data_IF_196409748766
#
_entry.id   IF_196409748766
#
_cell.length_a   1.000
_cell.length_b   1.000
_cell.length_c   1.000
_cell.angle_alpha   90.00
_cell.angle_beta   90.00
_cell.angle_gamma   90.00
#
_symmetry.space_group_name_H-M   'P 1'
#
loop_
_entity.id
_entity.type
_entity.pdbx_description
1 polymer ?
#
# COMPACT_ATOMS: atom_id res chain seq x y z
N UNK A 1 -28.11 10.09 -2.39
CA UNK A 1 -28.40 11.19 -1.39
C UNK A 1 -29.52 10.63 -0.51
N UNK A 2 -29.38 9.77 0.63
CA UNK A 2 -28.62 9.71 1.84
C UNK A 2 -28.71 8.14 2.09
N UNK A 3 -27.93 7.96 2.04
CA UNK A 3 -27.33 6.72 3.21
C UNK A 3 -26.88 6.97 4.59
N UNK A 4 -27.18 6.11 5.38
CA UNK A 4 -27.08 7.26 6.85
C UNK A 4 -25.69 6.71 7.29
N UNK A 5 -24.86 7.01 7.69
CA UNK A 5 -23.39 7.71 8.18
C UNK A 5 -22.92 6.79 8.92
N UNK A 6 -23.68 6.06 9.72
CA UNK A 6 -23.74 4.96 10.38
C UNK A 6 -23.64 3.43 9.60
N UNK A 7 -24.31 3.41 8.19
CA UNK A 7 -24.33 2.34 7.26
C UNK A 7 -22.39 2.19 6.85
N UNK A 8 -21.85 3.26 6.89
CA UNK A 8 -20.57 3.50 5.94
C UNK A 8 -19.36 3.42 7.19
N UNK A 9 -19.90 3.32 8.44
CA UNK A 9 -19.05 2.84 9.53
C UNK A 9 -18.73 1.13 9.63
N UNK A 10 -20.74 0.60 9.83
CA UNK A 10 -20.25 -0.81 9.93
C UNK A 10 -19.85 -1.43 8.64
N UNK A 11 -20.09 -0.89 7.62
CA UNK A 11 -19.68 -1.93 6.52
C UNK A 11 -17.66 -1.65 6.12
N UNK A 12 -17.38 -0.44 6.20
CA UNK A 12 -16.01 -0.19 6.12
C UNK A 12 -15.38 -1.54 7.60
N UNK A 13 -16.12 -1.22 8.74
CA UNK A 13 -15.96 -2.29 9.56
C UNK A 13 -15.54 -3.43 9.47
N UNK A 14 -16.50 -4.39 9.09
CA UNK A 14 -17.18 -5.47 8.02
C UNK A 14 -15.78 -5.94 7.37
N UNK A 15 -15.85 -5.01 6.11
CA UNK A 15 -15.14 -5.21 5.32
C UNK A 15 -13.35 -5.33 5.57
N UNK A 16 -13.11 -4.59 6.57
CA UNK A 16 -12.10 -4.60 7.27
C UNK A 16 -11.39 -5.75 7.72
N UNK A 17 -12.44 -6.46 8.77
CA UNK A 17 -12.50 -7.40 9.76
C UNK A 17 -12.12 -8.61 8.78
N UNK A 18 -13.55 -9.00 7.51
CA UNK A 18 -12.95 -10.09 6.73
C UNK A 18 -11.70 -9.75 6.09
N UNK A 19 -10.84 -8.59 5.30
CA UNK A 19 -9.77 -8.81 4.88
C UNK A 19 -8.34 -8.95 5.82
N UNK A 20 -8.56 -9.00 6.79
CA UNK A 20 -7.85 -8.90 8.12
C UNK A 20 -7.95 -11.05 8.41
N UNK A 21 -9.05 -11.30 8.43
CA UNK A 21 -9.19 -12.65 8.46
C UNK A 21 -8.60 -13.37 7.65
N UNK A 22 -8.68 -13.09 6.07
CA UNK A 22 -8.37 -13.80 5.30
C UNK A 22 -7.13 -13.59 4.77
N UNK A 23 -5.92 -12.04 5.40
CA UNK A 23 -5.07 -12.06 5.47
C UNK A 23 -3.95 -13.02 6.51
N UNK A 24 -4.68 -13.26 7.78
CA UNK A 24 -4.09 -14.43 8.42
C UNK A 24 -3.76 -15.45 8.33
N UNK A 25 -4.62 -16.22 7.28
CA UNK A 25 -5.01 -17.32 6.53
C UNK A 25 -3.62 -17.90 5.56
N UNK A 26 -3.46 -16.71 4.98
CA UNK A 26 -2.85 -16.90 3.29
C UNK A 26 -1.12 -16.40 3.61
N UNK A 27 -0.92 -15.79 4.78
CA UNK A 27 0.35 -15.80 4.93
C UNK A 27 1.38 -14.97 3.78
N UNK A 28 0.59 -14.16 3.57
CA UNK A 28 0.89 -13.45 1.63
C UNK A 28 2.51 -12.54 2.28
N UNK A 29 2.83 -12.78 1.73
CA UNK A 29 4.45 -11.93 1.54
C UNK A 29 4.74 -11.69 0.03
N UNK A 30 4.89 -10.38 -0.37
CA UNK A 30 5.41 -10.09 -1.60
C UNK A 30 6.70 -10.13 -1.83
N UNK A 31 7.63 -10.27 -0.80
CA UNK A 31 9.00 -9.89 -1.06
C UNK A 31 9.07 -12.29 -1.07
N UNK A 32 8.36 -12.30 -0.31
CA UNK A 32 8.47 -14.57 -0.49
C UNK A 32 8.00 -14.85 -1.46
N UNK A 33 6.85 -14.41 -2.26
CA UNK A 33 6.86 -14.76 -3.33
C UNK A 33 7.62 -14.50 -4.39
N UNK A 34 8.53 -13.66 -4.61
CA UNK A 34 9.61 -13.28 -5.51
C UNK A 34 10.32 -14.26 -5.31
N UNK A 35 10.98 -14.36 -4.25
CA UNK A 35 12.25 -15.34 -3.84
C UNK A 35 11.36 -16.90 -3.80
N UNK A 36 10.25 -17.46 -3.45
CA UNK A 36 9.68 -18.29 -3.37
C UNK A 36 9.66 -18.86 -5.00
N UNK A 37 9.02 -18.17 -5.75
CA UNK A 37 8.85 -18.16 -6.74
C UNK A 37 10.65 -18.69 -7.80
N UNK A 38 11.25 -17.87 -7.58
CA UNK A 38 12.65 -18.00 -8.12
C UNK A 38 13.21 -18.65 -7.80
N UNK A 39 13.17 -19.67 -6.54
CA UNK A 39 14.29 -20.49 -5.42
C UNK A 39 13.46 -21.97 -5.84
N UNK A 40 12.11 -22.12 -5.36
CA UNK A 40 10.98 -23.33 -5.31
C UNK A 40 10.23 -23.59 -6.30
N UNK A 41 10.15 -22.50 -7.25
CA UNK A 41 9.20 -22.09 -8.30
C UNK A 41 7.37 -22.75 -7.77
N UNK A 42 7.18 -22.26 -6.72
CA UNK A 42 6.20 -22.56 -5.91
C UNK A 42 5.24 -21.22 -6.33
N UNK A 43 4.18 -21.69 -7.67
CA UNK A 43 3.25 -20.84 -8.49
C UNK A 43 2.20 -19.71 -7.03
N UNK A 44 1.53 -21.07 -6.04
CA UNK A 44 0.51 -20.46 -5.51
C UNK A 44 0.84 -19.02 -4.85
N UNK A 45 1.76 -19.01 -3.84
CA UNK A 45 1.76 -17.68 -3.52
C UNK A 45 2.20 -16.52 -4.43
N UNK A 46 2.44 -16.75 -5.76
CA UNK A 46 2.56 -15.48 -6.44
C UNK A 46 1.14 -15.31 -7.60
N UNK A 47 0.64 -16.03 -7.29
CA UNK A 47 -0.80 -15.97 -7.47
C UNK A 47 -2.08 -14.79 -6.81
N UNK A 48 -1.69 -14.88 -5.64
CA UNK A 48 -2.21 -14.09 -4.34
C UNK A 48 -1.60 -12.04 -4.73
N UNK A 49 -0.48 -12.35 -5.14
CA UNK A 49 0.07 -11.29 -5.90
C UNK A 49 -0.60 -10.04 -7.43
N UNK A 50 -0.60 -11.55 -8.31
CA UNK A 50 -1.65 -11.19 -9.22
C UNK A 50 -3.06 -10.89 -8.53
N UNK A 51 -3.58 -11.42 -7.98
CA UNK A 51 -4.56 -11.36 -7.74
C UNK A 51 -5.12 -10.27 -6.84
N UNK A 52 -4.26 -9.51 -6.29
CA UNK A 52 -3.80 -7.96 -5.73
C UNK A 52 -4.05 -7.00 -6.74
N UNK A 53 -3.22 -7.60 -7.97
CA UNK A 53 -3.18 -6.54 -8.89
C UNK A 53 -4.42 -6.57 -10.17
N UNK A 54 -4.62 -7.19 -10.51
CA UNK A 54 -6.08 -7.40 -11.03
C UNK A 54 -7.16 -6.87 -10.51
N UNK A 55 -7.49 -7.81 -9.12
CA UNK A 55 -8.17 -7.38 -8.69
C UNK A 55 -8.97 -5.69 -7.78
N UNK A 56 -7.49 -4.56 -7.93
CA UNK A 56 -7.57 -3.34 -7.95
C UNK A 56 -7.77 -2.61 -9.41
N UNK A 57 -7.10 -3.32 -10.22
CA UNK A 57 -7.60 -2.90 -11.63
C UNK A 57 -9.03 -3.08 -12.23
N UNK A 58 -9.58 -4.69 -11.42
CA UNK A 58 -11.15 -4.77 -11.86
C UNK A 58 -11.92 -3.75 -11.34
N UNK A 59 -11.68 -3.79 -9.86
CA UNK A 59 -12.30 -2.61 -8.80
C UNK A 59 -12.43 -1.41 -9.31
N UNK A 60 -11.21 -1.11 -9.38
CA UNK A 60 -10.90 0.43 -9.86
C UNK A 60 -12.12 0.77 -11.13
N UNK A 61 -11.79 -0.10 -12.38
CA UNK A 61 -12.39 -0.68 -13.58
C UNK A 61 -13.94 -0.47 -13.18
N UNK A 62 -14.82 -1.46 -12.73
CA UNK A 62 -16.19 -1.38 -12.25
C UNK A 62 -16.52 0.19 -11.28
N UNK A 63 -16.11 0.49 -10.32
CA UNK A 63 -16.18 1.86 -10.28
C UNK A 63 -16.40 3.34 -10.79
N UNK A 64 -15.88 2.74 -11.84
CA UNK A 64 -16.24 4.18 -13.57
C UNK A 64 -17.17 3.71 -14.09
N UNK A 65 -18.27 2.55 -14.05
CA UNK A 65 -19.02 2.56 -14.16
C UNK A 65 -20.56 3.20 -13.29
N UNK A 66 -20.35 3.32 -12.14
CA UNK A 66 -21.11 3.30 -11.44
C UNK A 66 -21.37 4.52 -10.50
N UNK A 67 -20.28 5.35 -10.51
CA UNK A 67 -19.83 7.10 -10.05
C UNK A 67 -18.92 7.73 -10.63
N UNK A 68 -19.20 8.61 -11.46
CA UNK A 68 -18.16 9.82 -12.50
C UNK A 68 -17.47 10.64 -11.10
N UNK A 69 -18.17 10.55 -10.39
CA UNK A 69 -17.56 11.63 -8.98
C UNK A 69 -15.33 11.22 -8.36
N UNK A 70 -15.35 9.78 -8.93
CA UNK A 70 -14.35 8.94 -8.41
C UNK A 70 -13.64 8.87 -9.15
N UNK A 71 -13.48 9.46 -10.07
CA UNK A 71 -12.49 9.68 -11.06
C UNK A 71 -12.05 11.25 -11.34
N UNK A 72 -11.72 11.96 -10.12
CA UNK A 72 -10.82 12.88 -10.68
C UNK A 72 -9.63 12.68 -10.13
N UNK A 73 -8.96 12.07 -9.64
CA UNK A 73 -7.85 11.60 -9.79
C UNK A 73 -7.12 10.30 -10.49
N UNK A 74 -7.77 9.71 -11.28
CA UNK A 74 -7.74 8.36 -11.74
C UNK A 74 -7.87 8.79 -13.78
N UNK A 75 -6.82 9.30 -14.47
CA UNK A 75 -5.63 8.50 -14.64
C UNK A 75 -4.14 9.28 -14.03
N UNK A 76 -3.65 8.38 -12.59
CA UNK A 76 -2.36 8.93 -12.39
C UNK A 76 -1.00 8.71 -13.02
N UNK A 77 -1.53 7.41 -14.50
CA UNK A 77 -0.57 7.24 -14.88
C UNK A 77 -0.29 7.83 -16.91
N UNK A 78 -1.71 8.56 -16.63
CA UNK A 78 -1.81 9.11 -18.20
C UNK A 78 -2.04 10.98 -18.01
N UNK A 79 -2.77 11.33 -16.91
CA UNK A 79 -2.74 12.83 -16.71
C UNK A 79 -1.51 13.38 -16.00
N UNK A 80 -0.27 13.18 -15.95
CA UNK A 80 0.99 13.18 -16.34
C UNK A 80 1.27 14.59 -17.32
N UNK A 81 0.97 15.42 -17.10
CA UNK A 81 1.43 17.05 -17.41
C UNK A 81 3.15 16.82 -16.91
N UNK A 82 3.76 16.12 -17.52
CA UNK A 82 5.17 16.23 -17.18
C UNK A 82 5.81 15.01 -15.79
N UNK A 83 6.89 14.52 -16.18
CA UNK A 83 7.79 14.41 -15.53
C UNK A 83 8.48 15.67 -14.41
N UNK A 84 7.14 16.30 -13.60
CA UNK A 84 6.99 17.65 -14.10
C UNK A 84 7.75 18.33 -12.90
N UNK A 85 8.23 17.84 -12.06
CA UNK A 85 9.43 18.16 -10.86
C UNK A 85 10.19 16.94 -10.92
N UNK A 86 10.91 16.91 -11.65
CA UNK A 86 12.39 15.51 -10.90
C UNK A 86 12.62 15.43 -9.85
N UNK A 87 12.27 16.49 -8.84
CA UNK A 87 12.04 16.53 -7.40
C UNK A 87 10.92 14.82 -6.98
N UNK A 88 9.80 15.33 -8.03
CA UNK A 88 8.74 14.32 -6.97
C UNK A 88 9.08 12.98 -7.82
N UNK A 89 9.56 12.78 -8.66
CA UNK A 89 10.01 11.41 -8.99
C UNK A 89 11.29 11.13 -8.22
N UNK A 90 12.19 11.91 -7.98
CA UNK A 90 13.55 11.21 -7.37
C UNK A 90 12.61 11.01 -5.47
N UNK A 91 11.80 11.60 -5.09
CA UNK A 91 10.98 10.97 -3.91
C UNK A 91 10.57 9.88 -3.75
N UNK A 92 9.54 9.31 -4.93
CA UNK A 92 9.12 8.30 -5.36
C UNK A 92 9.99 6.86 -5.18
N UNK A 93 11.23 7.45 -6.06
CA UNK A 93 12.56 6.38 -6.18
C UNK A 93 13.16 6.12 -4.77
N UNK A 94 13.38 7.18 -4.14
CA UNK A 94 13.99 6.73 -3.43
C UNK A 94 13.44 6.44 -1.95
N UNK A 95 11.96 7.44 -2.31
CA UNK A 95 11.00 6.56 -0.80
C UNK A 95 11.10 5.17 -1.22
N UNK A 96 10.93 4.76 -2.01
CA UNK A 96 10.31 3.32 -3.13
C UNK A 96 11.52 2.40 -2.90
N UNK A 97 12.97 2.85 -2.30
CA UNK A 97 14.29 1.76 -2.59
C UNK A 97 14.59 1.74 -0.83
N UNK A 98 14.34 3.20 -0.28
CA UNK A 98 14.44 2.86 1.68
C UNK A 98 13.25 1.81 1.99
N UNK A 99 11.73 2.06 1.23
CA UNK A 99 11.16 0.95 2.20
C UNK A 99 11.37 -0.60 1.70
N UNK A 100 11.97 -0.72 0.28
CA UNK A 100 12.43 -1.85 0.25
C UNK A 100 13.51 -2.64 0.87
N UNK A 101 14.51 -1.43 0.83
CA UNK A 101 15.77 -1.71 1.65
C UNK A 101 15.34 -2.54 3.53
N UNK A 102 14.75 -1.61 3.82
CA UNK A 102 14.29 -1.72 5.20
C UNK A 102 13.34 -2.84 5.28
N UNK A 103 12.32 -2.68 4.72
CA UNK A 103 11.55 -4.38 4.70
C UNK A 103 12.12 -6.00 4.58
N UNK A 104 13.49 -5.78 3.63
CA UNK A 104 14.16 -6.86 3.91
C UNK A 104 14.93 -7.20 5.40
N UNK A 105 15.30 -6.30 5.59
CA UNK A 105 16.18 -5.85 7.06
C UNK A 105 15.19 -6.88 7.74
N UNK A 106 14.12 -6.51 8.10
CA UNK A 106 12.95 -6.78 9.16
C UNK A 106 12.32 -7.92 9.09
N UNK A 107 12.61 -9.09 7.69
CA UNK A 107 12.30 -9.69 7.11
C UNK A 107 10.70 -9.92 6.87
N UNK A 108 10.13 -9.02 6.41
CA UNK A 108 8.59 -8.40 6.40
C UNK A 108 8.22 -7.77 5.32
N UNK A 109 7.17 -7.59 5.37
CA UNK A 109 6.44 -6.71 3.93
C UNK A 109 5.56 -6.03 5.02
N UNK A 110 5.11 -4.77 4.82
CA UNK A 110 3.86 -3.96 5.60
C UNK A 110 3.04 -4.73 6.63
N UNK A 111 2.02 -5.47 5.16
CA UNK A 111 1.13 -6.12 5.23
C UNK A 111 0.98 -7.26 6.36
N UNK A 112 2.23 -7.85 6.27
CA UNK A 112 2.22 -8.94 6.82
C UNK A 112 2.52 -8.66 8.19
N UNK A 113 3.14 -7.29 8.53
CA UNK A 113 3.23 -7.14 10.02
C UNK A 113 2.27 -6.11 10.26
N UNK A 114 1.01 -5.60 9.59
CA UNK A 114 -0.44 -5.69 9.94
C UNK A 114 -1.14 -7.01 10.73
N UNK A 115 -0.73 -7.38 9.78
CA UNK A 115 -1.63 -8.52 10.25
C UNK A 115 -0.75 -9.54 11.66
N UNK A 116 0.11 -9.29 11.59
CA UNK A 116 1.26 -10.09 12.68
C UNK A 116 1.11 -9.04 13.98
N UNK A 117 0.66 -7.97 13.78
CA UNK A 117 0.13 -7.32 14.95
C UNK A 117 -0.77 -7.27 15.38
N UNK A 118 -2.01 -7.74 14.54
CA UNK A 118 -3.48 -8.27 15.22
C UNK A 118 -3.55 -9.20 16.27
N UNK A 119 -2.52 -10.19 15.77
CA UNK A 119 -2.06 -11.04 16.67
C UNK A 119 -1.36 -11.24 18.19
N UNK A 120 -0.66 -9.82 18.06
CA UNK A 120 -0.02 -9.52 19.49
C UNK A 120 1.19 -9.54 19.65
N UNK A 121 1.82 -9.66 18.52
CA UNK A 121 3.48 -10.10 18.58
C UNK A 121 3.78 -8.65 18.20
N UNK A 122 4.73 -7.98 19.81
CA UNK A 122 5.25 -7.30 20.17
C UNK A 122 6.40 -6.50 18.75
N UNK A 123 7.04 -7.23 18.46
CA UNK A 123 8.00 -7.09 17.50
C UNK A 123 7.59 -6.42 16.28
N UNK A 124 6.17 -6.97 15.84
CA UNK A 124 5.78 -6.68 15.34
C UNK A 124 4.96 -4.94 15.08
N UNK A 125 4.60 -4.61 15.79
CA UNK A 125 3.80 -3.50 16.89
C UNK A 125 5.02 -2.55 16.77
N UNK A 126 6.26 -2.81 17.43
CA UNK A 126 7.43 -1.94 17.36
C UNK A 126 7.46 -1.51 15.89
N UNK A 127 7.83 -2.25 15.38
CA UNK A 127 8.10 -2.22 13.69
C UNK A 127 6.86 -1.52 13.10
N UNK A 128 5.42 -1.34 13.23
CA UNK A 128 4.38 -0.62 12.64
C UNK A 128 4.82 0.80 13.66
N UNK A 129 4.79 1.41 14.68
CA UNK A 129 4.90 2.11 14.89
C UNK A 129 5.83 3.34 14.34
N UNK A 130 7.73 2.16 14.24
CA UNK A 130 8.47 3.20 13.44
C UNK A 130 7.64 3.89 11.75
N UNK A 131 6.87 2.86 11.54
CA UNK A 131 6.49 2.90 10.30
C UNK A 131 5.88 4.38 9.90
N UNK A 132 4.42 3.96 10.95
CA UNK A 132 3.82 5.34 11.28
C UNK A 132 4.26 6.39 11.25
N UNK A 133 5.43 6.15 12.28
CA UNK A 133 5.99 7.61 12.70
C UNK A 133 6.94 8.59 11.45
N UNK A 134 7.63 7.03 10.34
CA UNK A 134 7.96 7.58 9.20
C UNK A 134 7.37 8.17 8.24
N UNK A 135 5.98 7.61 8.77
CA UNK A 135 4.97 8.49 7.29
C UNK A 135 4.95 9.76 7.76
N UNK A 136 4.25 9.93 9.41
CA UNK A 136 4.15 11.46 9.58
C UNK A 136 5.34 12.28 9.39
N UNK A 137 6.55 11.90 9.81
CA UNK A 137 7.93 12.77 9.22
C UNK A 137 7.93 13.06 8.17
N UNK A 138 7.79 12.07 7.08
CA UNK A 138 7.95 12.46 5.88
C UNK A 138 6.78 13.64 5.45
N UNK A 139 5.70 13.11 5.15
CA UNK A 139 4.24 14.09 5.26
C UNK A 139 4.92 15.44 5.84
N UNK A 140 5.25 15.94 6.76
CA UNK A 140 5.52 16.97 7.66
C UNK A 140 6.57 17.92 7.19
N UNK A 141 7.90 17.02 7.18
CA UNK A 141 9.14 17.09 6.99
C UNK A 141 9.96 17.32 5.50
N UNK A 142 9.59 15.90 4.96
CA UNK A 142 10.27 15.75 3.55
C UNK A 142 10.00 16.64 2.07
N UNK A 143 8.30 16.59 2.30
CA UNK A 143 7.35 17.53 1.16
C UNK A 143 8.26 18.69 1.30
N UNK A 144 8.17 19.37 2.33
CA UNK A 144 8.45 21.28 2.13
C UNK A 144 10.24 20.98 2.02
N UNK A 145 10.31 20.72 2.44
CA UNK A 145 12.12 20.62 1.98
C UNK A 145 12.18 20.04 0.80
N UNK A 146 11.88 18.89 -0.07
CA UNK A 146 12.60 18.69 -1.45
C UNK A 146 11.49 20.09 -2.24
N UNK A 147 10.52 20.47 -2.35
CA UNK A 147 9.62 21.50 -3.18
C UNK A 147 10.36 22.50 -2.57
N UNK A 148 11.01 23.04 -1.50
CA UNK A 148 11.53 24.36 -1.11
C UNK A 148 12.68 24.10 -2.31
N UNK A 149 13.77 23.10 -2.23
CA UNK A 149 14.93 22.70 -2.98
C UNK A 149 14.37 22.84 -4.70
N UNK A 150 13.71 22.54 -5.36
CA UNK A 150 13.11 22.26 -6.67
C UNK A 150 12.33 23.18 -7.45
N UNK A 151 12.56 24.25 -6.42
CA UNK A 151 11.47 25.21 -6.98
C UNK A 151 12.39 26.77 -7.77
N UNK A 152 13.65 26.22 -8.34
CA UNK A 152 14.75 26.86 -9.36
C UNK A 152 14.61 26.24 -10.95
#
# INVERSE_FOLDING_TARGET
>A
MSYPLTYFMITSLAIGAIIGFIGYSSRFCTMAGIRNLILLRHKEMFMGIIGILVGGFIGFSTLSLINPVAFQNFPIFLKIKLFTKLSKLLLIVIGSLGLGIISTYVDGCPFRMHVKAGSGDLNSIIYLTGFYIGIVYFILFLQDIVMSIFSF
#
